data_IF_567622969573
#
_entry.id   IF_567622969573
#
_cell.length_a   1.000
_cell.length_b   1.000
_cell.length_c   1.000
_cell.angle_alpha   90.00
_cell.angle_beta   90.00
_cell.angle_gamma   90.00
#
_symmetry.space_group_name_H-M   'P 1'
#
loop_
_entity.id
_entity.type
_entity.pdbx_description
1 polymer ?
#
# COMPACT_ATOMS: atom_id res chain seq x y z
N UNK A 1 -33.50 -51.03 -8.16
CA UNK A 1 -35.24 -50.94 -8.52
C UNK A 1 -35.86 -49.37 -7.91
N UNK A 2 -35.80 -48.44 -8.83
CA UNK A 2 -36.96 -47.06 -8.82
C UNK A 2 -36.47 -46.43 -8.20
N UNK A 3 -36.47 -44.93 -8.55
CA UNK A 3 -36.68 -44.13 -9.46
C UNK A 3 -37.90 -42.81 -8.87
N UNK A 4 -37.78 -41.51 -9.92
CA UNK A 4 -38.63 -40.78 -9.59
C UNK A 4 -38.41 -39.82 -8.65
N UNK A 5 -38.32 -38.36 -8.98
CA UNK A 5 -38.73 -37.41 -9.45
C UNK A 5 -40.18 -36.97 -9.54
N UNK A 6 -40.59 -35.90 -8.94
CA UNK A 6 -41.55 -35.16 -9.12
C UNK A 6 -41.52 -33.92 -9.02
N UNK A 7 -41.53 -32.84 -9.91
CA UNK A 7 -41.30 -31.53 -10.58
C UNK A 7 -42.61 -30.56 -9.72
N UNK A 8 -42.52 -29.63 -9.59
CA UNK A 8 -43.21 -28.47 -10.01
C UNK A 8 -43.03 -27.19 -9.82
N UNK A 9 -42.09 -26.81 -10.78
CA UNK A 9 -42.96 -25.91 -11.74
C UNK A 9 -44.19 -24.86 -11.21
N UNK A 10 -43.89 -23.31 -11.20
CA UNK A 10 -44.50 -22.26 -10.54
C UNK A 10 -43.79 -20.94 -11.46
N UNK A 11 -44.35 -21.34 -12.36
CA UNK A 11 -43.47 -19.63 -13.77
C UNK A 11 -44.84 -18.86 -13.30
N UNK A 12 -44.27 -17.51 -13.06
CA UNK A 12 -44.58 -16.13 -13.44
C UNK A 12 -44.00 -15.79 -14.47
N UNK A 13 -44.30 -15.31 -15.85
CA UNK A 13 -43.93 -14.62 -17.13
C UNK A 13 -45.00 -13.14 -16.82
N UNK A 14 -44.20 -12.67 -17.99
CA UNK A 14 -45.21 -11.04 -18.42
C UNK A 14 -44.89 -9.88 -16.98
N UNK A 15 -44.18 -8.36 -18.22
CA UNK A 15 -44.38 -8.08 -19.14
C UNK A 15 -43.32 -6.69 -19.77
N UNK A 16 -42.64 -6.84 -20.60
CA UNK A 16 -41.64 -5.91 -21.44
C UNK A 16 -42.27 -4.59 -20.98
N UNK A 17 -41.46 -3.76 -20.70
CA UNK A 17 -41.60 -1.99 -21.41
C UNK A 17 -40.23 -1.52 -21.93
N UNK A 18 -39.54 -1.27 -22.83
CA UNK A 18 -38.42 -0.30 -23.04
C UNK A 18 -39.11 0.87 -23.53
N UNK A 19 -38.06 1.82 -22.66
CA UNK A 19 -38.29 2.93 -23.34
C UNK A 19 -36.92 4.22 -22.70
N UNK A 20 -36.18 4.08 -24.25
CA UNK A 20 -34.78 4.84 -23.91
C UNK A 20 -35.43 6.17 -24.58
N UNK A 21 -35.13 7.35 -23.48
CA UNK A 21 -35.39 8.85 -24.08
C UNK A 21 -33.49 9.47 -24.06
N UNK A 22 -33.35 9.88 -25.11
CA UNK A 22 -32.08 10.67 -25.47
C UNK A 22 -33.11 12.17 -25.64
N UNK A 23 -32.57 13.39 -25.19
CA UNK A 23 -33.13 14.86 -25.71
C UNK A 23 -31.49 15.26 -25.32
N UNK A 24 -31.14 15.99 -26.75
CA UNK A 24 -30.17 17.23 -26.94
C UNK A 24 -30.70 18.26 -26.66
N UNK A 25 -29.75 19.14 -26.47
CA UNK A 25 -29.15 20.52 -27.03
C UNK A 25 -28.05 21.16 -26.83
N UNK A 26 -27.51 21.19 -27.71
CA UNK A 26 -27.02 21.88 -28.71
C UNK A 26 -26.77 22.74 -28.55
N UNK A 27 -25.62 24.33 -28.58
CA UNK A 27 -25.34 23.72 -30.04
C UNK A 27 -23.43 24.91 -29.99
N UNK A 28 -22.72 25.06 -30.70
CA UNK A 28 -21.84 25.61 -31.39
C UNK A 28 -21.00 26.31 -30.72
N UNK A 29 -19.44 26.52 -31.27
CA UNK A 29 -18.56 26.36 -32.35
C UNK A 29 -17.50 26.36 -32.21
N UNK A 30 -16.75 25.64 -32.77
CA UNK A 30 -15.30 25.84 -33.81
C UNK A 30 -15.21 26.72 -34.10
N UNK A 31 -13.95 27.56 -34.72
CA UNK A 31 -12.65 26.96 -34.91
C UNK A 31 -11.44 27.74 -34.66
N UNK A 32 -9.97 26.76 -33.95
CA UNK A 32 -9.24 27.09 -34.28
C UNK A 32 -8.36 27.85 -35.16
N UNK A 33 -7.12 28.39 -34.96
CA UNK A 33 -5.77 28.46 -35.04
C UNK A 33 -4.73 29.77 -34.24
N UNK A 34 -3.46 29.24 -34.10
CA UNK A 34 -2.32 30.22 -33.50
C UNK A 34 -2.32 31.75 -34.62
N UNK A 35 -1.13 32.10 -34.07
CA UNK A 35 0.11 32.34 -33.06
C UNK A 35 0.70 33.80 -32.35
N UNK A 36 1.36 33.24 -31.47
CA UNK A 36 2.64 34.56 -30.89
C UNK A 36 2.66 35.60 -31.77
N UNK A 37 2.55 36.93 -31.03
CA UNK A 37 4.03 37.10 -30.79
C UNK A 37 4.57 38.99 -30.03
N UNK A 38 4.75 38.98 -29.27
CA UNK A 38 6.36 39.96 -28.86
C UNK A 38 5.82 41.34 -28.40
N UNK A 39 6.89 41.31 -27.11
CA UNK A 39 7.47 42.75 -26.80
C UNK A 39 6.99 44.21 -26.68
N UNK A 40 7.90 44.56 -26.02
CA UNK A 40 8.18 46.08 -25.76
C UNK A 40 6.93 46.89 -24.56
N UNK A 41 7.56 47.43 -23.11
CA UNK A 41 8.92 48.57 -23.53
C UNK A 41 8.25 49.30 -22.51
N UNK A 42 9.03 50.41 -21.52
CA UNK A 42 8.76 51.14 -21.42
C UNK A 42 8.81 51.41 -19.56
N UNK A 43 10.13 51.98 -19.28
CA UNK A 43 10.55 53.34 -19.08
C UNK A 43 10.29 54.04 -17.76
N UNK A 44 11.87 54.35 -17.40
CA UNK A 44 12.79 55.10 -17.32
C UNK A 44 13.39 55.55 -16.07
N UNK A 45 14.43 55.90 -15.76
CA UNK A 45 15.28 56.67 -15.13
C UNK A 45 14.69 57.42 -13.86
N UNK A 46 15.69 57.73 -12.24
CA UNK A 46 16.83 58.45 -12.20
C UNK A 46 16.67 57.76 -11.05
N UNK A 47 18.53 58.14 -9.77
CA UNK A 47 19.34 59.27 -10.25
C UNK A 47 20.64 58.35 -9.16
N UNK A 48 21.60 58.43 -9.76
CA UNK A 48 22.64 58.66 -9.61
C UNK A 48 23.33 58.52 -7.88
N UNK A 49 23.99 58.23 -7.42
CA UNK A 49 25.73 59.13 -7.19
C UNK A 49 27.01 58.29 -6.76
N UNK A 50 27.97 58.96 -6.74
CA UNK A 50 28.98 58.47 -6.93
C UNK A 50 29.81 58.34 -6.01
N UNK A 51 31.56 57.75 -5.49
CA UNK A 51 32.57 57.99 -5.30
C UNK A 51 33.39 56.30 -4.59
N UNK A 52 34.57 56.09 -5.59
CA UNK A 52 35.45 55.24 -5.62
C UNK A 52 36.46 56.41 -4.24
N UNK A 53 37.91 55.58 -3.51
CA UNK A 53 38.50 54.46 -3.80
C UNK A 53 39.03 53.91 -2.21
N UNK A 54 40.17 52.32 -3.06
CA UNK A 54 40.76 51.90 -2.13
C UNK A 54 41.98 52.61 -1.71
N UNK A 55 42.46 51.74 -0.34
CA UNK A 55 43.89 50.69 -1.05
C UNK A 55 43.84 50.53 0.77
N UNK A 56 44.31 49.26 0.76
CA UNK A 56 45.13 48.36 1.94
C UNK A 56 45.23 48.19 3.10
N UNK A 57 45.70 47.02 3.79
CA UNK A 57 46.00 46.52 4.51
C UNK A 57 46.05 45.27 4.97
N UNK A 58 47.05 44.21 5.11
CA UNK A 58 47.66 42.94 5.27
C UNK A 58 47.27 41.73 5.61
N UNK A 59 47.26 40.77 5.40
CA UNK A 59 46.98 39.73 6.14
C UNK A 59 46.68 39.13 7.24
N UNK A 60 45.60 38.18 7.08
CA UNK A 60 46.04 36.86 7.91
C UNK A 60 45.36 35.23 6.86
N UNK A 61 46.08 34.36 7.58
CA UNK A 61 46.07 33.23 6.76
C UNK A 61 45.12 32.63 6.70
N UNK A 62 44.79 31.89 5.35
CA UNK A 62 43.19 31.11 5.04
C UNK A 62 44.27 29.87 5.77
N UNK A 63 43.41 29.27 6.38
CA UNK A 63 43.25 28.26 6.84
C UNK A 63 42.46 26.93 5.30
N UNK A 64 42.95 25.70 5.24
CA UNK A 64 42.94 24.59 4.60
C UNK A 64 41.77 24.16 5.10
N UNK A 65 40.71 24.53 4.05
CA UNK A 65 39.41 23.85 4.53
C UNK A 65 39.32 22.12 4.23
N UNK A 66 39.69 21.29 5.21
CA UNK A 66 39.45 19.82 5.07
C UNK A 66 38.14 19.41 4.07
N UNK A 67 38.97 19.17 3.28
CA UNK A 67 37.66 18.38 1.93
C UNK A 67 36.79 17.27 2.62
N UNK A 68 35.67 17.61 3.15
CA UNK A 68 35.14 17.12 3.87
C UNK A 68 34.67 15.14 2.73
N UNK A 69 35.32 14.52 3.05
CA UNK A 69 35.31 12.88 2.26
C UNK A 69 33.89 12.77 2.39
N UNK A 70 33.78 12.74 0.92
CA UNK A 70 32.42 12.69 0.78
C UNK A 70 31.82 11.19 1.02
N UNK A 71 30.92 11.31 2.06
CA UNK A 71 30.21 9.77 2.34
C UNK A 71 29.79 8.96 1.29
N UNK A 72 29.96 7.69 1.31
CA UNK A 72 29.60 6.84 0.05
C UNK A 72 28.19 7.18 -0.32
N UNK A 73 27.54 7.01 -1.40
CA UNK A 73 26.25 6.98 -1.60
C UNK A 73 25.20 6.30 -0.57
N UNK A 74 24.44 6.24 -0.05
CA UNK A 74 23.93 5.37 1.45
C UNK A 74 23.41 4.03 -0.33
N UNK A 75 23.57 3.15 0.32
CA UNK A 75 22.91 2.64 -0.68
C UNK A 75 21.26 2.45 -0.41
N UNK A 76 20.72 2.05 -1.24
CA UNK A 76 18.99 1.90 -0.60
C UNK A 76 19.09 0.84 -0.39
N UNK A 77 18.62 0.53 0.97
CA UNK A 77 18.45 -0.16 2.35
C UNK A 77 17.13 -0.83 1.37
N UNK A 78 17.15 -2.27 1.73
CA UNK A 78 15.95 -3.69 0.49
C UNK A 78 15.58 -4.14 1.82
N UNK A 79 14.85 -4.43 1.89
CA UNK A 79 14.14 -4.74 3.35
C UNK A 79 13.96 -6.03 2.98
N UNK A 80 13.46 -7.00 1.71
CA UNK A 80 13.24 -7.91 1.89
C UNK A 80 13.74 -8.68 0.90
N UNK A 81 15.48 -8.15 0.54
CA UNK A 81 16.58 -8.51 -0.64
C UNK A 81 16.11 -8.10 -1.84
N UNK A 82 17.40 -7.97 -2.48
CA UNK A 82 17.66 -7.32 -4.12
C UNK A 82 17.45 -8.39 -4.72
N UNK A 83 17.62 -10.01 -4.58
CA UNK A 83 17.62 -10.80 -5.78
C UNK A 83 15.93 -11.67 -5.76
N UNK A 84 15.52 -11.37 -7.12
CA UNK A 84 14.57 -11.99 -7.77
C UNK A 84 15.15 -13.77 -8.19
N UNK A 85 14.34 -14.88 -8.05
CA UNK A 85 13.29 -14.78 -7.35
C UNK A 85 13.85 -14.84 -5.81
N UNK A 86 12.62 -14.67 -4.97
CA UNK A 86 13.32 -14.87 -3.15
C UNK A 86 13.40 -16.24 -3.09
N UNK A 87 14.12 -16.44 -2.21
CA UNK A 87 14.37 -17.64 -1.47
C UNK A 87 13.69 -18.27 -0.72
N UNK A 88 13.68 -19.78 -1.23
CA UNK A 88 12.05 -20.28 -0.72
C UNK A 88 12.64 -21.46 0.75
N UNK A 89 11.94 -21.57 1.52
CA UNK A 89 12.79 -22.39 3.01
C UNK A 89 11.94 -22.32 4.09
N UNK A 90 12.29 -22.98 5.22
CA UNK A 90 11.58 -22.21 6.55
C UNK A 90 12.04 -21.16 6.91
N UNK A 91 11.01 -20.21 7.09
CA UNK A 91 11.44 -18.63 7.46
C UNK A 91 11.51 -18.07 6.23
N UNK A 92 11.47 -18.24 5.10
CA UNK A 92 11.47 -17.75 4.15
C UNK A 92 10.60 -17.70 3.34
N UNK A 93 10.46 -17.07 1.70
CA UNK A 93 9.32 -17.36 1.23
C UNK A 93 8.91 -18.49 0.96
N UNK A 94 7.74 -18.56 1.10
CA UNK A 94 6.73 -20.00 0.45
C UNK A 94 6.15 -19.66 -0.94
N UNK A 95 6.49 -20.71 -2.07
CA UNK A 95 5.23 -20.35 -3.42
C UNK A 95 4.67 -21.29 -3.84
N UNK A 96 3.24 -20.67 -4.06
CA UNK A 96 2.11 -21.57 -4.54
C UNK A 96 1.34 -20.68 -6.03
N UNK A 97 1.96 -21.45 -6.89
CA UNK A 97 1.90 -20.56 -8.61
C UNK A 97 2.54 -19.33 -8.67
N UNK A 98 2.21 -18.33 -8.73
CA UNK A 98 2.83 -17.16 -9.15
C UNK A 98 3.24 -16.04 -8.05
N UNK A 99 2.18 -16.86 -6.94
CA UNK A 99 2.34 -16.33 -5.43
C UNK A 99 3.77 -16.33 -4.57
N UNK A 100 4.48 -15.43 -4.09
CA UNK A 100 5.62 -15.78 -3.46
C UNK A 100 5.02 -15.01 -2.35
N UNK A 101 4.80 -15.64 -0.22
CA UNK A 101 4.27 -15.10 0.26
C UNK A 101 5.24 -15.16 1.75
N UNK A 102 5.05 -14.57 2.64
CA UNK A 102 5.77 -15.42 3.98
C UNK A 102 5.21 -14.23 5.03
N UNK A 103 5.28 -14.38 6.27
CA UNK A 103 5.43 -13.50 7.41
C UNK A 103 6.66 -12.46 7.58
N UNK A 104 6.45 -11.16 7.55
CA UNK A 104 7.51 -10.67 8.04
C UNK A 104 7.91 -10.78 9.10
N UNK A 105 9.40 -10.22 9.51
CA UNK A 105 9.60 -9.76 10.91
C UNK A 105 9.31 -8.23 11.09
N UNK A 106 9.25 -8.01 12.37
CA UNK A 106 9.12 -6.56 12.33
C UNK A 106 9.71 -5.56 12.54
N UNK A 107 11.57 -6.12 12.10
CA UNK A 107 12.20 -5.27 11.27
C UNK A 107 12.44 -4.83 9.35
N UNK A 108 11.63 -5.86 9.54
CA UNK A 108 11.21 -5.80 7.42
C UNK A 108 9.61 -5.06 7.94
N UNK A 109 8.81 -5.17 7.98
CA UNK A 109 7.75 -4.02 8.59
C UNK A 109 8.23 -2.70 8.65
N UNK A 110 9.16 -2.47 9.58
CA UNK A 110 9.41 -1.19 10.15
C UNK A 110 10.78 -0.68 8.76
N UNK A 111 11.18 -1.49 8.59
CA UNK A 111 12.32 -1.21 7.46
C UNK A 111 11.58 -0.52 6.16
N UNK A 112 10.81 -1.34 5.46
CA UNK A 112 9.67 -0.99 4.51
C UNK A 112 8.59 0.28 4.65
N UNK A 113 8.27 -0.12 5.70
CA UNK A 113 7.27 1.19 6.02
C UNK A 113 8.43 2.68 6.30
N UNK A 114 9.77 2.73 6.13
CA UNK A 114 10.35 3.62 6.57
C UNK A 114 11.44 4.23 5.14
N UNK A 115 11.39 3.00 4.25
CA UNK A 115 11.79 3.27 3.22
C UNK A 115 12.15 4.36 2.04
N UNK A 116 10.63 4.80 2.11
CA UNK A 116 9.96 5.94 0.96
C UNK A 116 8.83 6.26 1.63
N UNK A 117 8.82 7.48 1.54
CA UNK A 117 7.74 8.64 1.97
C UNK A 117 6.79 8.71 0.67
N UNK A 118 6.97 7.76 0.10
CA UNK A 118 6.28 7.17 -1.42
C UNK A 118 3.85 7.06 -1.18
N UNK A 119 3.69 7.77 -1.40
CA UNK A 119 2.08 7.68 -1.11
C UNK A 119 1.46 5.96 -1.01
N UNK A 120 2.89 5.24 -2.03
CA UNK A 120 2.07 3.60 -2.15
C UNK A 120 1.76 2.68 -0.93
N UNK A 121 3.52 3.54 -0.21
CA UNK A 121 3.60 2.71 1.66
C UNK A 121 2.07 3.64 2.30
N UNK A 122 1.73 4.28 2.08
CA UNK A 122 0.70 5.63 3.11
C UNK A 122 -0.18 4.49 3.62
N UNK A 123 -0.84 3.14 2.77
CA UNK A 123 -2.02 2.74 3.40
C UNK A 123 -0.82 1.49 5.01
N UNK A 124 0.33 1.04 4.35
CA UNK A 124 1.04 0.15 5.61
C UNK A 124 1.48 0.79 6.64
N UNK A 125 1.83 1.87 6.28
CA UNK A 125 1.56 3.07 7.55
C UNK A 125 0.45 3.68 8.63
N UNK A 126 -0.41 3.63 7.57
CA UNK A 126 -1.68 4.02 8.71
C UNK A 126 -2.10 2.65 9.15
N UNK A 127 -2.09 0.94 8.64
CA UNK A 127 -2.45 0.24 8.99
C UNK A 127 -1.54 -0.06 10.44
N UNK A 128 -0.29 0.35 10.15
CA UNK A 128 0.52 0.08 11.39
C UNK A 128 0.45 0.74 12.75
N UNK A 129 -0.45 2.07 12.23
CA UNK A 129 -1.10 2.66 13.57
C UNK A 129 -2.09 2.00 14.15
N UNK A 130 -3.21 1.78 13.45
CA UNK A 130 -4.14 1.12 13.70
C UNK A 130 -4.08 -0.36 14.88
N UNK A 131 -2.77 -1.27 14.86
CA UNK A 131 -1.89 -2.12 15.22
C UNK A 131 -1.89 -1.77 16.88
N UNK A 132 -1.81 -0.67 17.11
CA UNK A 132 -1.44 0.17 18.46
C UNK A 132 -2.81 -0.29 19.36
N UNK A 133 -4.11 0.16 19.07
CA UNK A 133 -5.50 -0.25 19.55
C UNK A 133 -5.97 -2.10 19.01
N UNK A 134 -5.68 -2.64 17.94
CA UNK A 134 -6.65 -3.22 17.25
C UNK A 134 -5.53 -4.66 17.43
N UNK A 135 -5.59 -6.06 17.44
CA UNK A 135 -5.18 -7.14 16.96
C UNK A 135 -4.70 -7.38 15.18
N UNK A 136 -3.46 -7.14 15.28
CA UNK A 136 -3.00 -7.40 13.82
C UNK A 136 -2.33 -8.50 13.33
N UNK A 137 -2.05 -8.84 12.38
CA UNK A 137 -0.54 -9.79 11.45
C UNK A 137 -0.42 -8.95 9.97
N UNK A 138 0.65 -9.54 9.57
CA UNK A 138 1.15 -9.27 8.77
C UNK A 138 1.43 -10.29 7.47
N UNK A 139 1.69 -10.30 6.09
CA UNK A 139 2.01 -10.42 5.18
C UNK A 139 2.82 -9.88 4.51
N UNK A 140 3.97 -10.33 3.85
CA UNK A 140 5.19 -9.79 2.68
C UNK A 140 4.35 -11.19 1.46
N UNK A 141 3.81 -10.12 0.59
CA UNK A 141 3.31 -11.05 -0.75
C UNK A 141 4.56 -10.25 -1.65
N UNK A 142 4.54 -11.03 -2.97
CA UNK A 142 5.16 -10.68 -4.76
C UNK A 142 4.48 -11.84 -5.70
N UNK A 143 4.35 -11.58 -6.57
CA UNK A 143 4.27 -12.28 -8.00
C UNK A 143 5.32 -12.00 -8.88
N UNK A 144 5.41 -13.58 -9.83
CA UNK A 144 5.89 -13.32 -10.93
C UNK A 144 5.49 -12.36 -12.01
N UNK A 145 4.32 -12.27 -12.16
CA UNK A 145 3.03 -11.30 -12.65
C UNK A 145 2.79 -10.05 -11.95
N UNK A 146 2.64 -9.21 -12.92
CA UNK A 146 1.73 -7.93 -11.85
C UNK A 146 0.64 -8.54 -11.50
N UNK A 147 0.17 -8.12 -10.35
CA UNK A 147 -0.90 -8.70 -9.75
C UNK A 147 -1.72 -7.09 -9.80
N UNK A 148 -3.13 -6.85 -10.19
CA UNK A 148 -3.65 -5.99 -10.62
C UNK A 148 -4.48 -5.80 -8.90
N UNK A 149 -4.23 -6.48 -7.78
CA UNK A 149 -5.05 -6.31 -6.37
C UNK A 149 -4.83 -7.73 -5.89
N UNK A 150 -4.06 -7.52 -4.26
CA UNK A 150 -4.16 -8.55 -3.37
C UNK A 150 -5.47 -8.97 -2.57
N UNK A 151 -5.81 -9.78 -2.24
CA UNK A 151 -6.42 -10.15 -1.31
C UNK A 151 -5.83 -11.37 -0.31
N UNK A 152 -6.30 -10.90 0.94
CA UNK A 152 -5.46 -12.02 1.72
C UNK A 152 -6.90 -12.67 2.70
N UNK A 153 -6.83 -14.12 2.83
CA UNK A 153 -8.11 -14.27 4.07
C UNK A 153 -7.28 -14.57 5.00
N UNK A 154 -7.81 -14.44 6.87
CA UNK A 154 -7.45 -15.15 7.87
C UNK A 154 -8.24 -15.42 8.56
N UNK A 155 -7.99 -16.16 9.93
CA UNK A 155 -8.60 -16.56 11.13
C UNK A 155 -7.54 -15.65 12.09
N UNK A 156 -8.36 -15.11 13.00
CA UNK A 156 -8.24 -14.32 14.12
C UNK A 156 -8.57 -15.59 15.59
N UNK A 157 -7.14 -15.63 16.21
CA UNK A 157 -7.48 -17.09 17.25
C UNK A 157 -6.37 -16.59 18.55
N UNK A 158 -7.53 -16.93 19.61
CA UNK A 158 -6.49 -16.79 20.79
C UNK A 158 -6.07 -18.21 21.13
N UNK A 159 -4.63 -18.04 21.19
CA UNK A 159 -3.27 -18.92 21.81
C UNK A 159 -3.30 -19.02 23.19
N UNK A 160 -3.46 -20.18 24.08
CA UNK A 160 -2.70 -20.40 25.11
C UNK A 160 -1.17 -20.25 25.11
N UNK A 161 -1.01 -19.41 25.81
CA UNK A 161 0.89 -18.84 25.56
C UNK A 161 1.91 -20.26 25.86
N UNK A 162 1.28 -20.91 26.57
CA UNK A 162 2.31 -22.05 27.53
C UNK A 162 2.20 -22.93 26.40
N UNK A 163 0.90 -23.83 26.25
CA UNK A 163 0.71 -24.92 25.21
C UNK A 163 0.77 -24.95 23.62
N UNK A 164 0.63 -23.77 23.39
CA UNK A 164 0.41 -23.36 21.84
C UNK A 164 -0.70 -23.55 21.22
N UNK A 165 -1.71 -24.06 22.05
CA UNK A 165 -3.06 -24.31 21.64
C UNK A 165 -3.99 -23.72 21.26
N UNK A 166 -4.91 -23.28 20.06
CA UNK A 166 -5.96 -22.90 19.91
C UNK A 166 -6.90 -22.75 21.30
N UNK A 167 -7.23 -21.93 22.18
CA UNK A 167 -8.17 -21.38 22.87
C UNK A 167 -10.00 -21.42 22.40
N UNK A 168 -9.70 -20.23 21.70
CA UNK A 168 -10.80 -19.43 20.56
C UNK A 168 -10.38 -19.08 19.32
N UNK A 169 -11.65 -19.47 18.48
CA UNK A 169 -11.51 -18.69 17.11
C UNK A 169 -12.24 -17.17 17.45
N UNK A 170 -11.47 -16.00 17.50
CA UNK A 170 -12.77 -14.76 17.82
C UNK A 170 -12.74 -14.15 16.55
N UNK A 171 -13.14 -14.71 14.97
CA UNK A 171 -13.27 -14.35 14.04
C UNK A 171 -12.55 -14.37 12.71
N UNK A 172 -13.04 -14.19 11.36
CA UNK A 172 -12.53 -14.29 10.26
C UNK A 172 -12.15 -12.96 9.80
N UNK A 173 -10.90 -12.58 8.57
CA UNK A 173 -10.43 -10.94 8.30
C UNK A 173 -10.82 -11.33 6.73
N UNK A 174 -11.52 -10.86 5.74
CA UNK A 174 -10.53 -10.73 4.67
C UNK A 174 -10.12 -9.37 4.58
N UNK A 175 -9.15 -9.05 4.03
CA UNK A 175 -7.92 -7.84 4.11
C UNK A 175 -7.45 -7.78 1.83
N UNK A 176 -8.12 -6.67 1.88
CA UNK A 176 -7.69 -6.62 -0.36
C UNK A 176 -6.92 -4.97 0.13
N UNK A 177 -5.79 -5.28 -0.94
CA UNK A 177 -4.95 -4.49 -0.77
C UNK A 177 -4.37 -3.84 -2.91
N UNK A 178 -3.92 -3.08 -2.92
CA UNK A 178 -3.48 -2.69 -3.95
C UNK A 178 -2.59 -3.69 -4.17
N UNK A 179 -2.61 -3.91 -5.73
CA UNK A 179 -1.74 -4.52 -6.50
C UNK A 179 -0.48 -4.11 -6.86
N UNK A 180 0.51 -5.46 -7.10
CA UNK A 180 1.93 -4.98 -7.08
C UNK A 180 2.68 -5.09 -8.92
N UNK A 181 3.41 -4.34 -9.30
CA UNK A 181 4.14 -4.93 -10.21
C UNK A 181 4.77 -6.36 -10.36
N UNK A 182 5.06 -6.75 -11.21
CA UNK A 182 5.85 -8.17 -11.45
C UNK A 182 6.94 -7.91 -10.54
N UNK A 183 7.69 -9.38 -9.83
CA UNK A 183 8.53 -9.36 -8.96
C UNK A 183 8.67 -8.24 -7.47
N UNK A 184 7.73 -7.39 -7.65
CA UNK A 184 7.66 -6.32 -6.64
C UNK A 184 7.38 -6.52 -5.37
N UNK A 185 7.95 -6.82 -3.92
CA UNK A 185 7.35 -7.17 -2.76
C UNK A 185 6.74 -6.06 -2.08
N UNK A 186 5.23 -6.56 -1.72
CA UNK A 186 4.63 -5.57 -0.39
C UNK A 186 4.27 -6.15 0.56
N UNK A 187 4.57 -5.57 1.93
CA UNK A 187 3.60 -5.83 3.26
C UNK A 187 2.37 -5.51 3.48
N UNK A 188 1.61 -6.22 3.62
CA UNK A 188 0.03 -5.52 3.87
C UNK A 188 -0.77 -6.45 5.30
N UNK A 189 -0.70 -5.32 6.07
CA UNK A 189 -1.22 -5.39 7.25
C UNK A 189 -2.48 -6.20 7.62
N UNK A 190 -3.08 -7.30 7.95
CA UNK A 190 -3.73 -8.09 8.28
C UNK A 190 -4.76 -7.16 9.25
N UNK A 191 -5.37 -6.43 9.73
CA UNK A 191 -5.88 -5.43 10.76
C UNK A 191 -7.39 -6.00 11.30
N UNK A 192 -7.30 -6.69 12.37
CA UNK A 192 -8.49 -6.82 12.93
C UNK A 192 -9.59 -5.92 13.30
N UNK A 193 -10.57 -6.04 13.91
CA UNK A 193 -11.43 -5.35 14.85
C UNK A 193 -11.54 -5.45 16.28
N UNK A 194 -10.09 -6.37 16.63
CA UNK A 194 -10.35 -6.99 18.03
C UNK A 194 -9.63 -6.50 18.34
N UNK A 195 -9.77 -5.88 19.82
CA UNK A 195 -9.09 -4.35 20.61
C UNK A 195 -7.93 -5.87 21.52
N UNK A 196 -6.89 -5.53 21.46
CA UNK A 196 -5.91 -6.54 21.91
C UNK A 196 -4.82 -6.15 23.15
N UNK A 197 -5.96 -4.79 23.47
CA UNK A 197 -5.34 -4.65 25.08
C UNK A 197 -6.23 -4.99 26.23
N UNK A 198 -5.71 -5.50 27.49
CA UNK A 198 -6.56 -5.65 28.65
C UNK A 198 -6.95 -4.22 29.60
N UNK A 199 -8.45 -4.64 30.50
CA UNK A 199 -8.31 -3.13 31.33
C UNK A 199 -7.50 -2.24 31.80
N UNK A 200 -6.05 -2.85 31.73
CA UNK A 200 -4.89 -2.15 32.57
C UNK A 200 -3.80 -1.56 31.31
N UNK A 201 -4.27 -1.79 29.92
CA UNK A 201 -3.68 -1.03 29.10
C UNK A 201 -2.87 -2.18 28.16
N UNK A 202 -2.31 -3.22 29.10
CA UNK A 202 -1.33 -4.15 28.74
C UNK A 202 -2.25 -4.56 27.07
N UNK A 203 -0.96 -5.01 26.37
CA UNK A 203 -1.05 -5.65 25.28
C UNK A 203 -1.35 -6.93 25.33
N UNK A 204 -2.35 -8.00 24.80
CA UNK A 204 -2.37 -9.38 24.89
C UNK A 204 -1.87 -9.52 23.34
N UNK A 205 -0.73 -10.92 24.02
CA UNK A 205 0.09 -11.50 23.34
C UNK A 205 -0.52 -12.42 22.54
N UNK A 206 -1.75 -12.85 23.66
CA UNK A 206 -2.16 -14.49 23.12
C UNK A 206 -3.01 -14.59 21.49
N UNK A 207 -3.31 -13.37 20.80
CA UNK A 207 -3.86 -13.69 19.47
C UNK A 207 -3.08 -12.93 18.59
N UNK A 208 -3.51 -14.37 17.48
CA UNK A 208 -2.60 -14.30 16.13
C UNK A 208 -3.87 -14.05 14.69
N UNK A 209 -3.11 -13.55 13.74
CA UNK A 209 -3.69 -14.06 12.71
C UNK A 209 -2.69 -15.56 12.18
N UNK A 210 -3.91 -16.77 11.46
CA UNK A 210 -3.91 -18.25 11.12
C UNK A 210 -4.74 -18.47 10.14
N UNK A 211 -4.21 -19.56 9.54
CA UNK A 211 -5.24 -20.21 8.07
C UNK A 211 -5.01 -18.78 6.99
N UNK A 212 -4.19 -18.22 7.11
CA UNK A 212 -3.33 -17.43 5.37
C UNK A 212 -4.09 -17.92 4.46
N UNK A 213 -4.87 -17.24 3.77
CA UNK A 213 -4.77 -17.47 2.03
C UNK A 213 -5.08 -16.39 1.32
N UNK A 214 -3.50 -16.16 0.12
CA UNK A 214 -3.24 -15.40 -0.37
C UNK A 214 -3.55 -15.49 -1.89
N UNK A 215 -4.53 -14.33 -2.75
CA UNK A 215 -4.91 -14.58 -4.05
C UNK A 215 -4.30 -13.06 -4.35
N UNK A 216 -4.27 -13.78 -5.62
CA UNK A 216 -3.15 -12.52 -6.41
C UNK A 216 -4.58 -12.39 -7.64
N UNK A 217 -5.19 -11.07 -8.28
CA UNK A 217 -5.94 -10.82 -8.56
C UNK A 217 -5.98 -10.23 -9.83
N UNK A 218 -6.01 -10.41 -11.00
CA UNK A 218 -5.75 -9.71 -12.91
C UNK A 218 -6.83 -9.03 -13.22
N UNK A 219 -8.13 -8.85 -12.34
CA UNK A 219 -9.28 -8.62 -12.86
C UNK A 219 -9.20 -7.27 -12.06
N UNK A 220 -10.01 -6.12 -12.83
CA UNK A 220 -10.17 -4.87 -11.97
C UNK A 220 -10.34 -4.85 -10.76
N UNK A 221 -9.59 -4.00 -10.00
CA UNK A 221 -9.50 -3.87 -8.44
C UNK A 221 -11.10 -3.45 -8.20
N UNK A 222 -11.21 -4.49 -6.87
CA UNK A 222 -12.88 -3.70 -5.95
C UNK A 222 -11.93 -1.96 -5.35
N UNK A 223 -12.99 -1.90 -5.13
CA UNK A 223 -12.87 -0.81 -3.91
C UNK A 223 -12.05 -0.57 -2.95
N UNK A 224 -10.69 -0.03 -2.52
CA UNK A 224 -10.12 0.12 -2.01
C UNK A 224 -9.93 0.75 -0.53
N UNK A 225 -10.74 1.66 -0.77
CA UNK A 225 -11.02 2.58 0.31
C UNK A 225 -11.18 1.42 1.54
N UNK A 226 -12.19 0.63 1.59
CA UNK A 226 -12.36 -0.02 3.02
C UNK A 226 -11.44 -0.97 2.49
N UNK A 227 -10.38 -1.61 3.18
CA UNK A 227 -9.15 -2.67 2.69
C UNK A 227 -9.30 -3.85 3.97
N UNK A 228 -10.01 -3.55 5.00
CA UNK A 228 -10.15 -4.98 6.17
C UNK A 228 -11.93 -4.95 6.69
N UNK A 229 -12.45 -6.15 6.23
CA UNK A 229 -13.66 -6.42 6.22
C UNK A 229 -13.25 -7.71 7.33
N UNK A 230 -13.51 -7.64 8.73
CA UNK A 230 -13.51 -8.62 9.50
C UNK A 230 -15.07 -8.82 9.74
N UNK A 231 -14.86 -10.26 10.14
CA UNK A 231 -16.46 -10.81 10.94
C UNK A 231 -16.49 -11.54 12.29
N UNK A 232 -16.86 -11.02 13.47
CA UNK A 232 -16.76 -11.89 14.73
C UNK A 232 -17.39 -13.19 14.44
N UNK A 233 -16.24 -14.27 15.26
CA UNK A 233 -16.53 -15.62 15.81
C UNK A 233 -18.55 -15.45 16.31
#
# INVERSE_FOLDING_TARGET
MESRLKKLIAAFVISALTLSITSAYAATSTPKPTPKPSQKTGTEVSAKETKKPAEKKKVTKKKKKKKKKKLPPLQPVVCFGEKWPPRLGLNEFTQEGEVFAKIPTAAELQCESSLNSSPSKAPLRADLLECDEYACGAITVASENRCTWWEVTSTFERVDLKTGKIEAVLGNLRTISKGTNAQVFQSIMLVSQIKHRDADGNILKNIKASNLAISCHHNPAPDLVKRNFFTPS
#
